data_IF_452779177842
#
_entry.id   IF_452779177842
#
_cell.length_a   1.000
_cell.length_b   1.000
_cell.length_c   1.000
_cell.angle_alpha   90.00
_cell.angle_beta   90.00
_cell.angle_gamma   90.00
#
_symmetry.space_group_name_H-M   'P 1'
#
loop_
_entity.id
_entity.type
_entity.pdbx_description
1 polymer ?
#
# COMPACT_ATOMS: atom_id res chain seq x y z
N UNK A 1 44.70 4.49 -37.65
CA UNK A 1 43.70 5.24 -36.70
C UNK A 1 42.20 5.22 -36.58
N UNK A 2 41.86 4.24 -35.63
CA UNK A 2 40.66 4.02 -34.90
C UNK A 2 40.65 4.39 -33.36
N UNK A 3 40.13 5.52 -33.42
CA UNK A 3 39.86 6.35 -31.91
C UNK A 3 38.91 5.08 -30.99
N UNK A 4 38.90 4.11 -30.56
CA UNK A 4 37.64 3.81 -29.62
C UNK A 4 37.08 4.59 -28.22
N UNK A 5 36.20 4.94 -28.61
CA UNK A 5 35.20 6.20 -28.19
C UNK A 5 34.86 4.74 -26.49
N UNK A 6 35.83 4.90 -25.81
CA UNK A 6 35.48 4.24 -24.28
C UNK A 6 34.03 5.23 -23.64
N UNK A 7 33.33 4.57 -23.67
CA UNK A 7 32.08 4.92 -23.37
C UNK A 7 32.14 4.52 -21.60
N UNK A 8 32.26 5.36 -20.68
CA UNK A 8 32.54 5.59 -18.84
C UNK A 8 31.14 4.89 -18.77
N UNK A 9 31.30 3.44 -17.86
CA UNK A 9 30.51 3.29 -17.42
C UNK A 9 29.00 3.61 -16.22
N UNK A 10 29.30 4.89 -15.75
CA UNK A 10 28.87 5.66 -15.22
C UNK A 10 27.17 6.32 -15.42
N UNK A 11 26.68 6.40 -16.71
CA UNK A 11 26.14 6.83 -17.39
C UNK A 11 24.52 5.78 -17.49
N UNK A 12 25.03 4.74 -17.55
CA UNK A 12 24.41 3.01 -17.48
C UNK A 12 23.47 2.99 -15.86
N UNK A 13 24.50 3.33 -14.54
CA UNK A 13 24.16 3.33 -12.99
C UNK A 13 22.93 4.55 -13.42
N UNK A 14 23.07 5.50 -13.69
CA UNK A 14 22.31 6.63 -13.18
C UNK A 14 20.94 6.46 -14.26
N UNK A 15 20.37 5.86 -15.32
CA UNK A 15 19.59 5.40 -15.71
C UNK A 15 19.15 4.03 -14.93
N UNK A 16 19.26 3.57 -15.15
CA UNK A 16 18.89 2.35 -13.99
C UNK A 16 18.30 3.15 -13.15
N UNK A 17 18.97 3.71 -12.16
CA UNK A 17 18.72 4.38 -10.89
C UNK A 17 16.68 5.34 -11.04
N UNK A 18 17.11 6.28 -12.27
CA UNK A 18 16.04 6.52 -13.06
C UNK A 18 14.78 5.97 -13.07
N UNK A 19 14.95 4.39 -13.87
CA UNK A 19 13.89 3.70 -13.94
C UNK A 19 13.17 2.97 -13.19
N UNK A 20 14.14 2.94 -11.72
CA UNK A 20 13.49 2.11 -10.86
C UNK A 20 12.56 3.14 -9.96
N UNK A 21 13.02 4.73 -10.02
CA UNK A 21 12.17 5.61 -9.69
C UNK A 21 10.72 6.16 -10.66
N UNK A 22 10.99 5.63 -11.61
CA UNK A 22 9.30 5.80 -12.56
C UNK A 22 8.52 4.56 -12.49
N UNK A 23 9.46 3.24 -11.81
CA UNK A 23 8.61 2.06 -11.88
C UNK A 23 7.52 2.02 -10.24
N UNK A 24 8.21 2.99 -9.33
CA UNK A 24 8.01 3.14 -7.82
C UNK A 24 6.57 4.12 -7.93
N UNK A 25 7.06 5.21 -8.90
CA UNK A 25 5.95 6.09 -9.32
C UNK A 25 4.59 5.37 -9.84
N UNK A 26 4.57 4.86 -10.35
CA UNK A 26 3.31 3.74 -10.89
C UNK A 26 2.59 2.78 -9.48
N UNK A 27 2.87 2.55 -8.70
CA UNK A 27 2.92 1.72 -7.91
C UNK A 27 1.84 2.44 -6.71
N UNK A 28 2.55 4.16 -6.05
CA UNK A 28 2.16 4.41 -5.57
C UNK A 28 1.35 6.03 -5.34
N UNK A 29 0.50 6.35 -4.63
CA UNK A 29 -0.25 7.91 -5.72
C UNK A 29 0.39 8.80 -4.49
N UNK A 30 1.26 8.29 -3.79
CA UNK A 30 1.99 9.33 -2.89
C UNK A 30 3.35 8.72 -2.37
N UNK A 31 4.33 9.70 -3.05
CA UNK A 31 5.72 9.32 -2.01
C UNK A 31 6.01 10.02 -0.85
N UNK A 32 5.99 8.65 0.13
CA UNK A 32 5.89 9.51 1.46
C UNK A 32 6.55 9.93 1.99
N UNK A 33 8.15 9.89 1.28
CA UNK A 33 9.61 10.33 1.92
C UNK A 33 9.51 12.23 1.94
N UNK A 34 8.48 12.53 1.42
CA UNK A 34 8.62 14.20 1.11
C UNK A 34 7.61 14.61 2.24
N UNK A 35 6.77 13.94 3.41
CA UNK A 35 6.31 14.52 3.72
C UNK A 35 6.69 14.33 5.25
N UNK A 36 7.11 15.78 5.92
CA UNK A 36 7.92 15.93 7.15
C UNK A 36 7.47 15.41 8.40
N UNK A 37 6.35 15.15 8.15
CA UNK A 37 5.07 14.78 9.06
C UNK A 37 5.41 13.37 9.65
N UNK A 38 6.21 12.32 8.54
CA UNK A 38 6.44 10.69 8.81
C UNK A 38 7.91 10.89 8.80
N UNK A 39 8.81 12.24 8.72
CA UNK A 39 10.43 12.02 9.29
C UNK A 39 10.85 12.05 10.32
N UNK A 40 10.64 10.85 10.91
CA UNK A 40 10.51 11.04 12.64
C UNK A 40 10.41 9.34 12.76
N UNK A 41 11.03 9.23 14.38
CA UNK A 41 11.34 7.62 14.35
C UNK A 41 9.65 7.66 15.13
N UNK A 42 9.34 6.36 14.77
CA UNK A 42 7.59 5.60 15.23
C UNK A 42 7.84 4.29 16.17
N UNK A 43 7.45 4.43 17.56
CA UNK A 43 7.52 3.55 17.96
C UNK A 43 6.27 1.97 18.15
N UNK A 44 4.87 2.69 17.15
CA UNK A 44 3.99 1.65 17.28
C UNK A 44 3.16 2.02 15.81
N UNK A 45 2.90 0.98 15.18
CA UNK A 45 1.93 1.05 14.04
C UNK A 45 0.73 2.08 14.27
N UNK A 46 0.58 2.04 15.74
CA UNK A 46 -0.66 3.51 16.34
C UNK A 46 -0.17 4.76 15.90
N UNK A 47 1.14 5.07 16.42
CA UNK A 47 1.58 6.42 15.95
C UNK A 47 1.75 6.55 14.50
N UNK A 48 2.24 5.59 13.80
CA UNK A 48 2.33 5.49 12.01
C UNK A 48 0.75 6.09 11.88
N UNK A 49 -0.17 5.82 12.42
CA UNK A 49 -1.75 5.75 11.87
C UNK A 49 -1.85 7.08 12.25
N UNK A 50 -1.73 7.84 13.38
CA UNK A 50 -2.14 8.89 13.86
C UNK A 50 -1.63 10.28 12.93
N UNK A 51 -0.07 9.37 12.22
CA UNK A 51 0.40 10.35 11.50
C UNK A 51 -0.40 10.93 9.89
N UNK A 52 -0.99 9.59 9.62
CA UNK A 52 -1.81 9.81 8.37
C UNK A 52 -2.94 9.99 8.82
N UNK A 53 -3.42 9.93 9.69
CA UNK A 53 -4.57 10.52 9.75
C UNK A 53 -4.75 12.21 10.12
N UNK A 54 -3.57 12.89 9.80
CA UNK A 54 -3.64 14.17 9.84
C UNK A 54 -3.80 14.83 8.75
N UNK A 55 -3.74 13.93 7.05
CA UNK A 55 -4.43 14.72 5.77
C UNK A 55 -5.31 13.64 5.16
N UNK A 56 -4.81 12.33 6.28
CA UNK A 56 -6.29 11.22 5.82
C UNK A 56 -7.36 11.34 6.97
N UNK A 57 -8.55 12.47 7.19
CA UNK A 57 -8.89 12.46 8.65
C UNK A 57 -10.35 11.15 8.56
N UNK A 58 -10.79 10.95 7.06
CA UNK A 58 -11.81 10.08 7.23
C UNK A 58 -11.19 8.45 6.74
N UNK A 59 -9.82 8.39 6.67
CA UNK A 59 -9.73 7.32 5.93
C UNK A 59 -9.97 5.90 7.34
N UNK A 60 -9.84 6.25 8.22
CA UNK A 60 -10.18 4.80 9.50
C UNK A 60 -11.86 4.79 9.41
N UNK A 61 -12.82 5.80 8.92
CA UNK A 61 -14.01 5.55 9.34
C UNK A 61 -14.61 4.44 7.85
N UNK A 62 -13.99 5.13 6.76
CA UNK A 62 -13.87 4.21 5.35
C UNK A 62 -13.17 2.64 5.55
N UNK A 63 -12.12 2.80 6.06
CA UNK A 63 -11.92 1.35 6.26
C UNK A 63 -12.56 0.16 7.36
N UNK A 64 -13.03 1.32 8.48
CA UNK A 64 -13.95 0.41 9.73
C UNK A 64 -15.22 0.02 8.86
N UNK A 65 -15.66 0.23 7.77
CA UNK A 65 -16.77 0.17 7.09
C UNK A 65 -16.53 -1.26 6.14
N UNK A 66 -14.88 -1.45 5.70
CA UNK A 66 -14.80 -2.23 4.65
C UNK A 66 -14.50 -3.95 5.55
N UNK A 67 -14.78 -5.01 4.02
CA UNK A 67 -14.66 -6.28 4.51
C UNK A 67 -13.52 -6.64 5.12
N UNK A 68 -12.41 -5.72 4.72
CA UNK A 68 -10.55 -5.79 5.31
C UNK A 68 -10.66 -5.41 6.74
N UNK A 69 -11.61 -4.93 7.16
CA UNK A 69 -11.19 -4.31 8.55
C UNK A 69 -12.51 -5.21 9.43
N UNK A 70 -13.87 -5.43 9.07
CA UNK A 70 -15.20 -6.59 9.61
C UNK A 70 -15.01 -7.94 9.81
N UNK A 71 -13.79 -8.30 8.22
CA UNK A 71 -13.97 -9.64 8.27
C UNK A 71 -15.25 -10.23 8.10
N UNK A 72 -16.17 -9.55 7.42
CA UNK A 72 -17.89 -9.80 7.31
C UNK A 72 -17.62 -9.85 6.03
N UNK A 73 -18.93 -10.54 5.89
CA UNK A 73 -19.60 -10.46 3.98
C UNK A 73 -20.74 -11.04 4.15
N UNK A 74 -21.70 -10.46 3.57
CA UNK A 74 -22.79 -11.27 3.51
C UNK A 74 -23.37 -11.39 1.87
N UNK A 75 -23.70 -12.60 2.25
CA UNK A 75 -23.82 -13.69 1.15
C UNK A 75 -25.53 -13.03 0.80
N UNK A 76 -25.73 -12.14 0.07
CA UNK A 76 -27.14 -11.73 -0.39
C UNK A 76 -27.51 -12.77 -1.07
N UNK A 77 -28.78 -13.17 -1.08
CA UNK A 77 -30.16 -13.55 -1.43
C UNK A 77 -29.73 -15.26 -2.66
N UNK A 78 -28.77 -14.85 -2.99
CA UNK A 78 -27.78 -15.93 -3.96
C UNK A 78 -27.53 -17.33 -3.78
N UNK A 79 -27.37 -17.27 -2.25
CA UNK A 79 -27.22 -18.89 -1.64
C UNK A 79 -28.37 -19.24 -0.42
N UNK A 80 -28.91 -20.54 -1.18
CA UNK A 80 -30.17 -21.19 -0.08
C UNK A 80 -30.16 -20.61 1.13
N UNK A 81 -29.26 -20.31 1.59
CA UNK A 81 -29.10 -20.34 3.36
C UNK A 81 -29.05 -19.00 3.84
N UNK A 82 -30.45 -18.80 3.98
CA UNK A 82 -30.95 -17.00 4.61
C UNK A 82 -29.86 -16.58 5.02
N UNK A 83 -29.59 -14.89 4.79
CA UNK A 83 -28.91 -14.23 5.58
C UNK A 83 -27.87 -14.59 6.87
N UNK A 84 -27.11 -15.84 6.21
CA UNK A 84 -25.81 -16.02 7.24
C UNK A 84 -24.91 -15.00 6.83
N UNK A 85 -24.51 -14.67 8.53
CA UNK A 85 -22.97 -13.72 8.35
C UNK A 85 -21.77 -14.66 8.11
N UNK A 86 -21.23 -14.21 6.91
CA UNK A 86 -20.12 -14.87 6.23
C UNK A 86 -18.48 -13.97 6.84
N UNK A 87 -17.35 -14.59 6.42
CA UNK A 87 -16.46 -13.65 5.91
C UNK A 87 -15.39 -14.06 6.97
N UNK A 88 -14.04 -13.87 7.08
CA UNK A 88 -13.13 -14.61 8.16
C UNK A 88 -13.90 -14.60 9.76
N UNK A 89 -14.30 -13.64 9.58
CA UNK A 89 -14.96 -13.87 11.39
C UNK A 89 -15.65 -14.67 11.94
N UNK A 90 -16.36 -15.50 10.53
CA UNK A 90 -17.50 -16.29 10.98
C UNK A 90 -17.00 -17.73 10.25
N UNK A 91 -16.20 -17.98 9.15
CA UNK A 91 -15.82 -19.34 8.51
C UNK A 91 -15.20 -20.19 9.01
N UNK A 92 -15.35 -21.24 9.46
CA UNK A 92 -14.59 -22.51 10.02
C UNK A 92 -13.88 -22.82 8.78
N UNK A 93 -12.12 -23.24 8.48
CA UNK A 93 -11.91 -23.81 7.48
C UNK A 93 -10.59 -25.23 7.81
N UNK A 94 -10.52 -25.83 7.30
CA UNK A 94 -9.71 -26.64 7.56
C UNK A 94 -7.80 -26.57 6.99
N UNK A 95 -7.20 -25.30 7.49
CA UNK A 95 -6.16 -24.54 6.91
C UNK A 95 -5.49 -24.37 8.57
#
# INVERSE_FOLDING_TARGET
>A
MLLGCSVSGGALAALDKEVDKVADLVSTTADHSRFAELDKPFVSGSEVTRACLKCHNQAASQVHTSIHWTWESNLGENHGEGDTALGKAHVLNNY
#
